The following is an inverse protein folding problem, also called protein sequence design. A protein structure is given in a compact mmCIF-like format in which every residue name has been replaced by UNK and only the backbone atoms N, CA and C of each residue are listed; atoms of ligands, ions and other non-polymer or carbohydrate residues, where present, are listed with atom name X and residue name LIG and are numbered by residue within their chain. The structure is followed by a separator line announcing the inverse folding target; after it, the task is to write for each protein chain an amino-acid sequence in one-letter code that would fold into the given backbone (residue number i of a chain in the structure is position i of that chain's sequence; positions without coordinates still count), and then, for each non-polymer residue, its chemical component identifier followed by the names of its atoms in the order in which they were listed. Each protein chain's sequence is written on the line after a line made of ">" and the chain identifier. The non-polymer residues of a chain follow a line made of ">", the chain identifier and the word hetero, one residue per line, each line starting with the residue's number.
data_IF_895202916098
#
_entry.id   IF_895202916098
#
_cell.length_a   1.000
_cell.length_b   1.000
_cell.length_c   1.000
_cell.angle_alpha   90.00
_cell.angle_beta   90.00
_cell.angle_gamma   90.00
#
_symmetry.space_group_name_H-M   'P 1'
#
loop_
_entity.id
_entity.type
_entity.pdbx_description
1 polymer ?
#
# COMPACT_ATOMS: atom_id res chain seq x y z
N UNK A 1 8.51 12.78 23.79
CA UNK A 1 7.75 11.31 23.56
C UNK A 1 6.56 11.04 23.38
N UNK A 2 5.30 11.98 23.40
CA UNK A 2 4.23 11.98 23.19
C UNK A 2 4.08 12.18 21.86
N UNK A 3 4.98 11.98 20.69
CA UNK A 3 4.38 12.48 18.91
C UNK A 3 3.89 11.16 18.15
N UNK A 4 2.96 10.65 18.08
CA UNK A 4 2.82 10.27 16.81
C UNK A 4 3.49 10.07 15.65
N UNK A 5 3.99 9.74 15.58
CA UNK A 5 4.56 9.56 14.15
C UNK A 5 4.11 8.58 13.08
N UNK A 6 4.15 9.43 12.18
CA UNK A 6 3.86 8.66 10.64
C UNK A 6 4.54 8.80 9.25
N UNK A 7 5.43 8.39 8.68
CA UNK A 7 5.05 8.83 7.17
C UNK A 7 4.00 8.02 6.13
N UNK A 8 4.15 9.08 4.93
CA UNK A 8 3.01 8.87 3.76
C UNK A 8 3.58 8.76 2.71
N UNK A 9 3.67 7.42 2.11
CA UNK A 9 5.17 7.08 0.69
C UNK A 9 3.85 6.35 -0.52
N UNK A 10 4.34 6.32 -1.72
CA UNK A 10 3.89 5.84 -3.03
C UNK A 10 4.51 4.28 -2.74
N UNK A 11 3.59 3.34 -3.45
CA UNK A 11 3.93 2.36 -3.91
C UNK A 11 5.49 1.90 -4.60
N UNK A 12 6.03 3.08 -4.97
CA UNK A 12 7.31 3.15 -5.82
C UNK A 12 8.20 3.36 -4.92
N UNK A 13 8.03 3.77 -3.85
CA UNK A 13 9.07 4.21 -2.49
C UNK A 13 8.82 2.72 -1.53
N UNK A 14 7.78 2.57 -0.96
CA UNK A 14 7.92 1.45 -0.16
C UNK A 14 8.32 -0.15 -0.88
N UNK A 15 7.34 -0.32 -2.00
CA UNK A 15 7.97 -1.55 -2.55
C UNK A 15 9.47 -1.49 -3.95
N UNK A 16 10.02 -0.60 -3.74
CA UNK A 16 11.16 -0.30 -4.83
C UNK A 16 12.27 0.81 -3.93
N UNK A 17 12.62 2.00 -4.02
CA UNK A 17 13.62 2.44 -3.71
C UNK A 17 13.91 2.19 -2.00
N UNK A 18 12.48 2.55 -1.23
CA UNK A 18 12.62 2.04 0.03
C UNK A 18 12.19 1.14 0.67
N UNK A 19 12.00 0.04 -0.25
CA UNK A 19 11.88 -1.48 0.02
C UNK A 19 12.80 -1.56 1.40
N UNK A 20 13.95 -1.56 1.25
CA UNK A 20 15.35 -1.75 2.48
C UNK A 20 14.88 -1.70 3.40
N UNK A 21 14.79 0.21 3.24
CA UNK A 21 14.15 0.73 5.04
C UNK A 21 13.39 0.19 5.24
N UNK A 22 12.14 0.01 4.72
CA UNK A 22 10.77 -0.08 5.26
C UNK A 22 10.95 -1.92 5.77
N UNK A 23 11.86 -2.74 5.23
CA UNK A 23 11.61 -4.28 5.13
C UNK A 23 12.66 -4.55 7.14
N UNK A 24 13.38 -3.27 6.98
CA UNK A 24 14.37 -3.03 8.20
C UNK A 24 13.72 -2.26 9.39
N UNK A 25 12.63 -1.43 9.11
CA UNK A 25 12.01 -1.09 10.16
C UNK A 25 10.50 -1.63 10.70
N UNK A 26 10.49 -2.61 9.58
CA UNK A 26 9.52 -3.70 10.20
C UNK A 26 9.94 -5.03 10.92
N UNK A 27 11.27 -5.24 10.53
CA UNK A 27 12.28 -6.33 11.66
C UNK A 27 12.35 -5.94 12.58
N UNK A 28 12.57 -4.35 12.68
CA UNK A 28 13.15 -4.14 14.25
C UNK A 28 11.56 -3.40 14.94
N UNK A 29 11.12 -3.48 14.26
CA UNK A 29 9.34 -3.27 15.06
C UNK A 29 9.40 -1.39 15.11
N UNK A 30 10.18 -0.62 14.27
CA UNK A 30 10.15 0.77 14.90
C UNK A 30 8.65 0.97 15.01
N UNK A 31 8.19 1.63 16.20
CA UNK A 31 7.08 2.53 16.92
C UNK A 31 6.65 3.31 16.35
N UNK A 32 6.10 3.19 14.29
CA UNK A 32 5.95 4.40 14.17
C UNK A 32 4.57 3.74 12.89
N UNK A 33 3.77 4.75 12.40
CA UNK A 33 3.18 4.15 11.55
C UNK A 33 3.42 4.44 9.92
N UNK A 34 3.01 3.73 8.76
CA UNK A 34 3.46 3.29 7.39
C UNK A 34 2.41 3.26 7.01
N UNK A 35 1.94 4.59 6.02
CA UNK A 35 0.84 4.53 5.08
C UNK A 35 1.78 4.59 3.31
N UNK A 36 1.07 3.58 2.94
CA UNK A 36 1.48 3.19 1.75
C UNK A 36 0.62 3.72 0.28
N UNK A 37 0.21 4.70 -0.09
CA UNK A 37 -0.81 5.13 -1.23
C UNK A 37 -0.35 4.20 -2.91
N UNK A 38 -1.06 3.49 -2.59
CA UNK A 38 -0.90 2.59 -4.02
C UNK A 38 -1.80 3.03 -5.48
N UNK A 39 -1.15 3.79 -6.25
CA UNK A 39 -1.95 3.91 -7.27
C UNK A 39 -0.92 3.33 -8.48
N UNK A 40 -0.60 2.05 -8.03
CA UNK A 40 0.18 1.01 -9.46
C UNK A 40 0.71 2.09 -10.26
N UNK A 41 1.39 2.82 -9.92
CA UNK A 41 2.35 3.41 -11.11
C UNK A 41 3.16 4.86 -10.30
N UNK A 42 4.39 5.18 -10.50
CA UNK A 42 5.35 5.98 -10.32
C UNK A 42 4.52 7.51 -10.45
N UNK A 43 3.55 7.81 -9.68
CA UNK A 43 3.01 8.73 -9.77
C UNK A 43 3.43 10.45 -10.20
N UNK A 44 4.49 10.67 -9.54
CA UNK A 44 4.87 12.05 -9.55
C UNK A 44 5.97 12.10 -10.97
N UNK A 45 6.51 10.66 -11.26
CA UNK A 45 7.19 10.74 -12.60
C UNK A 45 6.75 10.55 -13.71
N UNK A 46 5.64 10.70 -14.21
CA UNK A 46 4.70 10.37 -15.31
C UNK A 46 3.92 9.18 -15.57
N UNK A 47 4.31 8.14 -14.63
CA UNK A 47 3.03 7.39 -14.33
C UNK A 47 4.56 5.92 -15.05
N UNK A 48 5.37 5.61 -14.81
CA UNK A 48 6.25 5.00 -14.69
C UNK A 48 6.03 3.34 -14.54
N UNK A 49 6.52 2.56 -14.76
CA UNK A 49 5.93 0.90 -14.25
C UNK A 49 6.11 1.15 -13.27
N UNK A 50 5.71 0.79 -11.44
CA UNK A 50 6.05 0.49 -10.32
C UNK A 50 6.31 -0.75 -9.87
N UNK A 51 6.53 -1.50 -8.95
CA UNK A 51 6.48 -2.76 -8.61
C UNK A 51 4.91 -3.48 -8.31
N UNK A 52 4.06 -2.60 -7.71
CA UNK A 52 2.33 -3.08 -7.97
C UNK A 52 1.97 -2.56 -9.08
N UNK A 53 2.38 -2.05 -9.85
CA UNK A 53 1.59 -1.84 -11.66
C UNK A 53 1.09 -3.53 -12.21
N UNK A 54 -0.66 -3.26 -12.01
CA UNK A 54 -0.73 -4.67 -12.85
C UNK A 54 -0.19 -5.48 -13.88
N UNK A 55 -0.41 -6.77 -14.14
CA UNK A 55 -0.45 -7.45 -15.42
C UNK A 55 -1.15 -6.55 -16.40
N UNK A 56 -0.54 -6.65 -18.33
CA UNK A 56 -1.48 -5.60 -18.29
C UNK A 56 -1.54 -4.36 -18.17
N UNK A 57 -1.29 -3.70 -17.48
CA UNK A 57 -1.78 -1.84 -17.28
C UNK A 57 -0.43 -1.25 -18.11
N UNK A 58 -0.78 -0.43 -18.85
CA UNK A 58 0.48 0.54 -19.84
C UNK A 58 0.71 0.95 -18.88
N UNK A 59 2.03 1.80 -18.86
CA UNK A 59 2.56 2.52 -17.95
C UNK A 59 3.91 3.83 -19.02
N UNK A 60 4.12 4.05 -18.71
CA UNK A 60 5.33 5.03 -19.48
C UNK A 60 6.62 4.31 -20.19
N UNK A 61 7.05 3.56 -19.36
CA UNK A 61 7.70 2.74 -19.30
C UNK A 61 7.85 1.36 -19.34
N UNK A 62 6.49 0.66 -19.98
CA UNK A 62 5.80 -0.45 -20.13
C UNK A 62 4.32 -0.16 -21.35
N UNK A 63 4.99 0.50 -22.38
CA UNK A 63 3.99 1.08 -23.29
C UNK A 63 2.68 0.01 -23.95
N UNK A 64 3.71 -1.57 -23.77
CA UNK A 64 2.75 -2.56 -24.28
C UNK A 64 1.88 -3.22 -23.01
N UNK A 65 1.97 -2.61 -22.20
CA UNK A 65 1.89 -3.68 -21.03
C UNK A 65 2.60 -3.84 -19.77
N UNK A 66 2.47 -3.95 -18.82
CA UNK A 66 3.24 -4.86 -17.56
C UNK A 66 3.24 -6.57 -18.36
N UNK A 67 4.32 -7.34 -18.68
CA UNK A 67 4.39 -8.41 -18.72
C UNK A 67 5.05 -9.20 -17.89
N UNK A 68 4.30 -10.16 -17.33
CA UNK A 68 4.54 -10.78 -15.96
C UNK A 68 5.94 -11.66 -16.10
N UNK A 69 6.65 -12.57 -17.40
CA UNK A 69 7.87 -12.59 -17.71
C UNK A 69 8.83 -12.16 -17.63
N UNK A 70 8.85 -10.65 -17.92
CA UNK A 70 9.78 -10.01 -18.56
C UNK A 70 10.11 -8.86 -17.27
N UNK A 71 8.83 -8.51 -16.51
CA UNK A 71 8.52 -7.21 -15.77
C UNK A 71 8.69 -7.69 -13.93
N UNK A 72 8.42 -8.82 -13.96
CA UNK A 72 7.92 -9.54 -12.25
C UNK A 72 5.97 -9.37 -12.39
N UNK A 73 5.54 -9.93 -11.21
CA UNK A 73 4.44 -9.78 -11.17
C UNK A 73 4.62 -8.93 -9.53
N UNK A 74 3.14 -8.10 -9.75
CA UNK A 74 2.68 -7.23 -9.01
C UNK A 74 3.12 -7.45 -7.15
N UNK A 75 3.61 -6.78 -6.57
CA UNK A 75 4.00 -7.19 -4.83
C UNK A 75 3.00 -6.94 -4.35
N UNK A 76 2.60 -7.76 -3.34
CA UNK A 76 1.84 -7.82 -2.20
C UNK A 76 2.17 -7.21 -1.15
N UNK A 77 2.35 -5.70 -0.73
CA UNK A 77 3.31 -5.33 0.56
C UNK A 77 2.83 -5.16 2.15
N UNK A 78 1.40 -5.58 2.02
CA UNK A 78 0.49 -5.82 3.68
C UNK A 78 0.92 -7.13 3.54
N UNK A 79 0.30 -7.76 2.76
CA UNK A 79 1.25 -9.51 3.13
C UNK A 79 2.25 -9.75 3.45
N UNK A 80 3.41 -9.23 2.69
CA UNK A 80 4.78 -9.56 2.62
C UNK A 80 5.24 -9.31 4.13
N UNK A 81 4.57 -7.61 4.99
CA UNK A 81 4.95 -7.93 5.81
C UNK A 81 4.66 -8.37 7.21
N UNK A 82 3.12 -8.51 7.05
CA UNK A 82 2.69 -9.51 7.90
C UNK A 82 3.14 -10.65 8.44
N UNK A 83 4.45 -11.17 7.62
CA UNK A 83 5.47 -12.11 8.27
C UNK A 83 6.34 -11.88 9.09
N UNK A 84 6.14 -10.23 9.19
CA UNK A 84 7.36 -9.90 9.74
C UNK A 84 7.54 -9.90 11.33
N UNK A 85 7.97 -10.67 12.44
CA UNK A 85 7.58 -10.08 13.94
C UNK A 85 7.45 -8.98 14.19
N UNK A 86 7.91 -8.21 13.93
CA UNK A 86 8.18 -6.29 14.35
C UNK A 86 6.81 -5.80 14.21
N UNK A 87 6.33 -6.17 12.87
CA UNK A 87 4.70 -5.66 12.62
C UNK A 87 3.89 -6.06 13.80
N UNK A 88 3.26 -4.81 14.28
CA UNK A 88 1.51 -5.23 15.06
C UNK A 88 0.49 -5.14 14.34
N UNK A 89 0.60 -4.48 13.17
CA UNK A 89 -0.22 -3.73 12.44
C UNK A 89 0.04 -4.33 10.73
N UNK A 90 -0.69 -4.79 10.04
CA UNK A 90 -0.42 -4.75 8.65
C UNK A 90 -1.99 -5.12 7.62
N UNK A 91 -2.54 -4.10 7.14
CA UNK A 91 -3.78 -3.99 6.56
C UNK A 91 -3.63 -3.00 4.79
N UNK A 92 -4.58 -3.62 4.57
CA UNK A 92 -5.07 -2.85 3.09
C UNK A 92 -6.65 -2.15 2.58
N UNK A 93 -6.53 -0.77 2.66
CA UNK A 93 -7.67 -0.22 2.24
C UNK A 93 -7.94 0.29 0.98
N UNK A 94 -9.10 1.06 0.72
CA UNK A 94 -8.97 1.71 -0.45
C UNK A 94 -10.06 2.89 -0.34
N UNK A 95 -10.23 4.27 -1.01
CA UNK A 95 -10.91 5.33 -0.94
C UNK A 95 -12.07 5.47 -1.94
N UNK A 96 -11.90 4.32 -2.85
CA UNK A 96 -13.01 4.29 -3.82
C UNK A 96 -14.33 4.59 -4.06
N UNK A 97 -14.89 4.26 -2.86
CA UNK A 97 -16.10 4.40 -2.40
C UNK A 97 -16.16 4.53 -0.60
N UNK A 98 -17.30 5.30 -0.57
CA UNK A 98 -17.95 5.51 0.66
C UNK A 98 -17.78 4.38 1.72
N UNK A 99 -17.99 3.39 1.68
CA UNK A 99 -17.99 1.99 2.60
C UNK A 99 -16.95 1.53 2.76
N UNK A 100 -15.55 1.98 1.63
CA UNK A 100 -14.08 1.79 1.72
C UNK A 100 -13.65 2.30 2.38
N UNK A 101 -14.37 3.76 2.50
CA UNK A 101 -13.44 5.04 3.15
C UNK A 101 -13.79 5.24 4.50
N UNK A 102 -14.63 4.51 5.11
CA UNK A 102 -15.46 4.52 5.92
C UNK A 102 -14.33 3.34 6.87
N UNK A 103 -14.07 1.96 6.36
CA UNK A 103 -13.59 0.90 6.65
C UNK A 103 -11.78 1.21 6.42
N UNK A 104 -11.36 2.06 5.45
CA UNK A 104 -9.88 2.67 5.83
C UNK A 104 -9.79 3.50 6.57
N UNK A 105 -10.72 4.14 7.57
CA UNK A 105 -10.37 5.05 8.64
C UNK A 105 -10.24 4.36 10.09
N UNK A 106 -11.06 2.82 9.84
CA UNK A 106 -10.78 1.88 11.14
C UNK A 106 -9.71 1.37 10.76
N UNK A 107 -9.01 1.18 9.73
CA UNK A 107 -7.58 0.63 10.21
C UNK A 107 -6.51 1.67 10.13
N UNK A 108 -6.27 2.94 9.89
CA UNK A 108 -6.21 3.54 10.05
C UNK A 108 -6.26 4.43 11.32
N UNK A 109 -6.98 4.46 12.19
CA UNK A 109 -6.85 4.00 13.77
C UNK A 109 -6.09 3.08 14.22
N UNK A 110 -6.57 1.67 13.63
CA UNK A 110 -5.71 0.61 14.88
C UNK A 110 -4.33 0.51 14.10
N UNK A 111 -3.96 0.86 13.26
CA UNK A 111 -2.67 1.02 12.72
C UNK A 111 -2.03 2.32 13.77
N UNK A 112 -2.33 3.34 14.15
CA UNK A 112 -1.69 4.42 15.05
C UNK A 112 -2.01 3.91 16.53
N UNK A 113 -2.97 3.20 16.57
CA UNK A 113 -3.03 2.47 18.23
C UNK A 113 -2.24 1.35 18.59
N UNK A 114 -1.74 0.67 17.48
CA UNK A 114 -0.61 -0.39 17.76
C UNK A 114 0.84 0.65 18.53
N UNK A 115 0.56 1.87 17.40
CA UNK A 115 2.10 2.61 17.60
C UNK A 115 1.44 2.79 19.33
N UNK A 116 0.93 3.87 19.61
CA UNK A 116 0.68 4.28 20.85
C UNK A 116 0.58 3.20 22.04
N UNK A 117 0.58 2.00 22.02
CA UNK A 117 0.48 1.29 22.62
C UNK A 117 1.67 0.54 22.94
N UNK A 118 2.48 1.01 21.97
CA UNK A 118 4.07 0.38 21.84
C UNK A 118 4.45 -1.07 21.45
N UNK A 119 3.18 -1.47 20.97
CA UNK A 119 3.25 -2.66 19.98
C UNK A 119 4.52 -3.00 19.15
N UNK A 120 4.37 -2.26 18.01
CA UNK A 120 5.27 -2.40 17.00
C UNK A 120 5.12 -1.53 16.08
N UNK A 121 5.27 -1.86 14.58
CA UNK A 121 5.14 -1.62 13.47
C UNK A 121 3.69 -1.20 12.96
N UNK A 122 3.03 -0.34 13.03
CA UNK A 122 1.47 -0.39 12.05
C UNK A 122 1.78 0.01 10.51
N UNK A 123 1.61 -0.55 9.69
CA UNK A 123 1.45 -0.45 8.30
C UNK A 123 0.38 -0.62 7.69
N UNK A 124 -0.33 0.43 6.63
CA UNK A 124 -1.57 0.28 6.11
C UNK A 124 -1.52 1.06 4.29
N UNK A 125 -1.47 0.13 3.46
CA UNK A 125 -1.76 0.41 2.39
C UNK A 125 -2.92 0.96 1.85
N UNK A 126 -3.39 1.49 1.04
CA UNK A 126 -4.60 2.73 0.61
C UNK A 126 -4.54 2.75 -0.75
N UNK A 127 -5.35 1.97 -1.47
CA UNK A 127 -5.50 2.19 -3.28
C UNK A 127 -6.51 3.08 -3.28
N UNK A 128 -5.62 4.00 -4.07
CA UNK A 128 -5.94 5.47 -4.71
C UNK A 128 -5.97 5.89 -6.14
N UNK A 129 -6.94 6.41 -6.24
CA UNK A 129 -6.96 6.83 -7.82
C UNK A 129 -5.95 7.75 -7.95
N UNK A 130 -5.67 7.42 -9.63
CA UNK A 130 -4.32 8.16 -10.29
C UNK A 130 -5.08 8.12 -12.18
N UNK A 131 -6.22 9.15 -11.78
CA UNK A 131 -6.76 9.38 -13.42
C UNK A 131 -6.28 10.28 -14.11
N UNK A 132 -5.19 10.97 -13.82
CA UNK A 132 -4.14 11.34 -14.72
C UNK A 132 -2.91 10.10 -15.69
N UNK A 133 -2.66 9.72 -15.01
CA UNK A 133 -1.92 8.74 -14.96
C UNK A 133 -2.18 7.36 -16.75
N UNK A 134 -3.16 7.08 -15.66
CA UNK A 134 -4.17 5.59 -15.90
C UNK A 134 -4.68 6.10 -17.01
N UNK A 135 -4.82 7.54 -17.49
CA UNK A 135 -5.45 8.51 -18.60
C UNK A 135 -6.75 7.80 -18.69
N UNK A 136 -7.71 7.74 -17.08
CA UNK A 136 -9.50 7.63 -17.54
C UNK A 136 -9.36 9.02 -16.71
N UNK A 137 -11.09 8.84 -16.88
CA UNK A 137 -11.45 10.04 -15.77
C UNK A 137 -11.69 9.84 -14.62
N UNK A 138 -11.90 10.64 -13.37
CA UNK A 138 -11.96 10.31 -11.95
C UNK A 138 -12.82 9.14 -11.88
N UNK A 139 -14.19 9.32 -12.32
CA UNK A 139 -15.69 8.03 -12.18
C UNK A 139 -14.61 6.91 -12.57
N UNK A 140 -14.31 6.81 -14.25
CA UNK A 140 -13.63 5.49 -14.31
C UNK A 140 -12.53 4.81 -13.68
N UNK A 141 -11.82 5.67 -12.86
CA UNK A 141 -10.71 5.80 -12.30
C UNK A 141 -10.96 4.71 -10.73
N UNK A 142 -12.16 5.25 -10.18
CA UNK A 142 -12.94 4.94 -9.02
C UNK A 142 -13.31 3.19 -9.28
N UNK A 143 -13.95 3.20 -10.79
CA UNK A 143 -14.48 2.01 -11.13
C UNK A 143 -13.53 0.80 -11.37
N UNK A 144 -11.90 1.41 -12.07
CA UNK A 144 -10.75 0.68 -12.15
C UNK A 144 -10.68 -0.31 -10.46
N UNK A 145 -10.59 0.70 -10.20
CA UNK A 145 -9.92 0.25 -8.56
C UNK A 145 -10.94 -1.01 -8.10
N UNK A 146 -12.51 -0.99 -8.59
CA UNK A 146 -13.28 -1.65 -7.67
C UNK A 146 -13.40 -3.30 -8.70
N UNK A 147 -13.04 -3.16 -9.93
CA UNK A 147 -12.96 -4.21 -11.09
C UNK A 147 -12.11 -4.58 -10.79
N UNK A 148 -11.09 -4.00 -11.32
CA UNK A 148 -9.30 -4.52 -11.51
C UNK A 148 -8.88 -4.65 -10.47
N UNK A 149 -8.30 -3.08 -9.60
CA UNK A 149 -7.49 -3.29 -8.99
C UNK A 149 -7.65 -4.20 -7.51
N UNK A 150 -9.00 -3.94 -6.71
CA UNK A 150 -9.55 -5.03 -5.91
C UNK A 150 -9.14 -6.66 -6.14
N UNK A 151 -9.28 -6.63 -7.02
CA UNK A 151 -9.43 -8.08 -7.87
C UNK A 151 -7.77 -8.54 -7.69
N UNK A 152 -6.47 -7.78 -7.88
CA UNK A 152 -5.36 -8.01 -7.43
C UNK A 152 -4.84 -8.32 -5.92
N UNK A 153 -5.32 -7.14 -5.82
CA UNK A 153 -5.02 -6.38 -4.11
C UNK A 153 -6.29 -6.91 -2.88
N UNK A 154 -6.89 -7.67 -2.75
CA UNK A 154 -7.94 -7.98 -1.65
C UNK A 154 -7.78 -6.94 -0.63
N UNK A 155 -8.84 -6.46 -0.08
CA UNK A 155 -9.01 -5.73 0.79
C UNK A 155 -9.10 -6.13 2.21
N UNK A 156 -8.44 -5.89 3.16
CA UNK A 156 -8.63 -6.64 4.42
C UNK A 156 -7.64 -5.97 5.81
N UNK A 157 -7.24 -7.43 6.68
CA UNK A 157 -6.43 -6.63 8.06
C UNK A 157 -5.75 -7.96 7.55
N UNK A 158 -4.58 -8.29 7.48
CA UNK A 158 -3.45 -8.90 7.19
C UNK A 158 -2.67 -9.38 8.24
N UNK A 159 -2.62 -8.86 9.57
CA UNK A 159 -2.04 -8.46 10.73
C UNK A 159 -2.70 -7.73 11.41
N UNK A 160 -3.20 -7.91 12.51
CA UNK A 160 -3.65 -7.66 14.00
C UNK A 160 -3.43 -8.36 15.27
N UNK A 161 -2.23 -8.18 15.95
CA UNK A 161 -2.05 -8.70 17.13
C UNK A 161 -1.39 -7.30 18.44
N UNK A 162 -2.10 -7.84 19.50
CA UNK A 162 -1.79 -7.36 21.15
C UNK A 162 -0.73 -6.59 21.66
N UNK A 163 0.20 -7.86 21.57
CA UNK A 163 1.85 -8.10 21.95
C UNK A 163 2.69 -8.41 20.82
N UNK A 164 4.02 -8.55 20.64
CA UNK A 164 4.43 -9.33 19.77
C UNK A 164 5.70 -10.31 20.18
N UNK A 165 5.29 -10.77 21.90
CA UNK A 165 6.32 -11.69 22.32
C UNK A 165 5.61 -13.21 21.69
#
# INVERSE_FOLDING_TARGET
>A
DDAIVFTIQGDGDCAAIGAGYLVNSAARGDKITIFMLNNTNYGTTGGQMAPTTLIDQVTTTTPQGRDGTVHGYPLHVPEMLATIKGVAYSARGSIHNFVNYKRTKKFVRSALEKQINGVGLGFLEILTPCPVNWRMDPLNAMKWIEEKVIAEYPLGEFKNVDSLD
#
